data_IF_300501760985
#
_entry.id   IF_300501760985
#
_cell.length_a   1.000
_cell.length_b   1.000
_cell.length_c   1.000
_cell.angle_alpha   90.00
_cell.angle_beta   90.00
_cell.angle_gamma   90.00
#
_symmetry.space_group_name_H-M   'P 1'
#
loop_
_entity.id
_entity.type
_entity.pdbx_description
1 polymer ?
#
# COMPACT_ATOMS: atom_id res chain seq x y z
N UNK A 1 12.87 3.27 -13.47
CA UNK A 1 13.18 2.15 -13.55
C UNK A 1 13.59 1.84 -15.71
N UNK A 2 14.26 0.97 -15.27
CA UNK A 2 14.53 0.74 -16.66
C UNK A 2 12.88 0.37 -17.70
N UNK A 3 13.32 0.26 -19.18
CA UNK A 3 11.98 -0.18 -19.85
C UNK A 3 11.56 -1.66 -19.86
N UNK A 4 12.46 -2.65 -19.21
CA UNK A 4 12.00 -3.91 -19.37
C UNK A 4 11.01 -4.22 -17.84
N UNK A 5 11.31 -3.33 -16.93
CA UNK A 5 10.70 -3.78 -16.04
C UNK A 5 9.39 -3.41 -16.44
N UNK A 6 8.91 -3.02 -17.54
CA UNK A 6 7.43 -2.78 -17.86
C UNK A 6 6.38 -4.53 -18.56
N UNK A 7 7.73 -5.12 -19.17
CA UNK A 7 6.90 -6.15 -20.01
C UNK A 7 6.03 -7.27 -19.39
N UNK A 8 5.41 -7.07 -19.83
CA UNK A 8 3.74 -7.98 -19.45
C UNK A 8 3.19 -7.10 -18.70
N UNK A 9 3.21 -6.13 -18.23
CA UNK A 9 2.48 -5.03 -17.64
C UNK A 9 1.33 -4.34 -18.20
N UNK A 10 -0.02 -4.15 -17.79
CA UNK A 10 -0.76 -3.56 -18.25
C UNK A 10 -0.91 -1.64 -18.25
N UNK A 11 -1.30 -0.94 -19.12
CA UNK A 11 -1.10 0.63 -18.62
C UNK A 11 -1.47 0.55 -17.61
N UNK A 12 -2.72 0.25 -17.31
CA UNK A 12 -3.22 0.85 -15.26
C UNK A 12 -1.86 0.26 -14.69
N UNK A 13 -1.27 -1.29 -14.56
CA UNK A 13 -0.45 -1.11 -13.95
C UNK A 13 0.94 -0.35 -14.20
N UNK A 14 1.20 -0.10 -14.88
CA UNK A 14 2.29 0.90 -15.33
C UNK A 14 2.00 2.49 -14.08
N UNK A 15 0.92 2.79 -14.55
CA UNK A 15 0.33 3.89 -13.51
C UNK A 15 0.66 3.92 -12.14
N UNK A 16 -0.17 2.64 -12.02
CA UNK A 16 0.19 2.41 -10.43
C UNK A 16 1.66 2.77 -9.86
N UNK A 17 2.66 1.48 -10.86
CA UNK A 17 3.88 1.86 -10.33
C UNK A 17 4.18 3.37 -10.70
N UNK A 18 3.63 4.04 -11.03
CA UNK A 18 4.48 5.84 -11.46
C UNK A 18 3.80 6.49 -10.50
N UNK A 19 2.50 6.36 -10.29
CA UNK A 19 1.96 7.27 -9.07
C UNK A 19 2.61 6.75 -7.75
N UNK A 20 2.87 5.59 -7.11
CA UNK A 20 3.29 5.03 -6.25
C UNK A 20 4.23 5.45 -5.79
N UNK A 21 5.16 5.67 -6.96
CA UNK A 21 6.57 5.69 -7.09
C UNK A 21 6.74 7.09 -6.51
N UNK A 22 6.34 7.97 -7.83
CA UNK A 22 6.35 9.58 -7.57
C UNK A 22 5.62 9.83 -5.66
N UNK A 23 4.49 9.19 -5.49
CA UNK A 23 4.06 9.77 -4.40
C UNK A 23 5.22 9.09 -3.13
N UNK A 24 5.96 8.16 -3.07
CA UNK A 24 7.13 7.84 -2.50
C UNK A 24 8.42 8.52 -2.52
N UNK A 25 8.80 9.24 -3.38
CA UNK A 25 9.76 9.86 -4.00
C UNK A 25 9.48 11.60 -3.21
N UNK A 26 8.36 11.89 -3.24
CA UNK A 26 7.89 13.38 -2.74
C UNK A 26 8.16 13.45 -0.79
N UNK A 27 7.46 12.10 -0.39
CA UNK A 27 7.09 12.06 1.13
C UNK A 27 8.08 11.20 1.52
N UNK A 28 8.93 10.59 0.98
CA UNK A 28 10.03 9.55 1.16
C UNK A 28 11.60 10.10 0.63
N UNK A 29 12.00 11.08 0.57
CA UNK A 29 13.35 11.06 -0.48
C UNK A 29 14.39 10.12 0.53
N UNK A 30 15.38 9.97 -0.26
CA UNK A 30 16.60 9.27 0.31
C UNK A 30 17.02 9.82 1.25
N UNK A 31 17.00 11.07 1.56
CA UNK A 31 17.78 11.83 2.92
C UNK A 31 16.41 11.36 4.02
N UNK A 32 15.30 11.60 4.13
CA UNK A 32 14.58 11.02 4.81
C UNK A 32 14.67 9.09 5.47
N UNK A 33 14.78 8.72 4.21
CA UNK A 33 15.23 7.30 4.21
C UNK A 33 16.51 6.96 5.41
N UNK A 34 17.20 7.76 5.01
CA UNK A 34 18.74 7.89 5.79
C UNK A 34 18.14 8.27 7.34
N UNK A 35 17.78 9.64 7.13
CA UNK A 35 17.28 9.82 8.45
C UNK A 35 16.04 8.38 9.77
N UNK A 36 15.51 7.93 9.28
CA UNK A 36 14.94 7.46 9.60
C UNK A 36 15.60 5.75 10.18
N UNK A 37 16.58 5.48 9.22
CA UNK A 37 17.10 4.34 9.37
C UNK A 37 18.03 4.62 10.55
N UNK A 38 18.44 6.13 10.02
CA UNK A 38 19.62 6.65 11.60
C UNK A 38 18.49 6.19 13.04
N UNK A 39 17.42 6.74 12.87
CA UNK A 39 16.97 6.75 14.26
C UNK A 39 15.84 5.39 14.31
N UNK A 40 16.14 4.49 13.40
CA UNK A 40 15.08 3.11 14.03
C UNK A 40 14.06 3.14 13.86
N UNK A 41 13.10 4.19 13.08
CA UNK A 41 11.90 4.87 12.95
C UNK A 41 11.03 4.46 12.04
N UNK A 42 9.73 3.97 12.54
CA UNK A 42 9.33 3.68 11.33
C UNK A 42 8.71 4.78 10.28
N UNK A 43 8.37 4.43 8.88
CA UNK A 43 8.01 5.20 7.84
C UNK A 43 6.01 5.74 7.86
N UNK A 44 6.14 6.21 9.38
CA UNK A 44 4.41 6.61 9.37
C UNK A 44 4.01 7.65 8.50
N UNK A 45 4.56 8.57 8.27
CA UNK A 45 4.30 9.49 7.09
C UNK A 45 3.34 9.27 6.28
N UNK A 46 4.77 8.56 5.18
CA UNK A 46 4.68 7.78 4.09
C UNK A 46 3.62 7.16 4.23
N UNK A 47 3.20 5.83 5.50
CA UNK A 47 2.19 4.96 5.76
C UNK A 47 0.93 5.82 5.30
N UNK A 48 0.91 7.42 6.18
CA UNK A 48 -0.34 8.18 6.12
C UNK A 48 -1.01 8.42 4.72
N UNK A 49 0.23 9.07 4.49
CA UNK A 49 0.29 9.64 2.74
C UNK A 49 -0.18 8.65 1.72
N UNK A 50 0.05 7.39 2.14
CA UNK A 50 -0.66 6.19 1.40
C UNK A 50 -2.14 6.52 1.52
N UNK A 51 -2.37 6.20 2.57
CA UNK A 51 -4.08 6.14 3.75
C UNK A 51 -4.81 7.09 2.53
N UNK A 52 -4.01 8.35 2.60
CA UNK A 52 -4.61 9.29 2.02
C UNK A 52 -5.20 9.32 0.87
N UNK A 53 -4.40 8.78 -0.16
CA UNK A 53 -4.35 8.83 -1.35
C UNK A 53 -5.23 7.44 -1.79
N UNK A 54 -5.64 6.73 -0.74
CA UNK A 54 -6.39 5.52 -1.18
C UNK A 54 -5.78 4.14 -1.07
N UNK A 55 -4.35 4.32 -1.20
CA UNK A 55 -3.45 2.99 -1.60
C UNK A 55 -3.88 2.20 -0.40
N UNK A 56 -4.31 1.77 0.62
CA UNK A 56 -5.09 0.81 1.53
C UNK A 56 -6.73 -0.08 0.89
N UNK A 57 -7.16 0.90 0.49
CA UNK A 57 -8.17 0.49 -0.17
C UNK A 57 -8.55 -0.19 -1.23
N UNK A 58 -6.76 -0.85 -1.94
CA UNK A 58 -6.66 -0.65 -3.57
C UNK A 58 -7.12 -2.72 -3.14
N UNK A 59 -6.86 -3.31 -2.33
CA UNK A 59 -7.12 -4.94 -2.49
C UNK A 59 -9.03 -5.10 -2.47
N UNK A 60 -9.32 -4.43 -1.83
CA UNK A 60 -10.95 -4.50 -1.16
C UNK A 60 -11.86 -4.27 -2.62
N UNK A 61 -13.04 -5.18 -1.77
CA UNK A 61 -13.95 -4.73 -2.70
C UNK A 61 -14.52 -3.54 -2.76
N UNK A 62 -15.02 -3.05 -3.92
CA UNK A 62 -15.61 -1.44 -4.16
C UNK A 62 -17.09 -1.50 -3.24
N UNK A 63 -17.72 -2.56 -2.93
CA UNK A 63 -18.92 -2.52 -2.13
C UNK A 63 -18.38 -1.64 -0.33
N UNK A 64 -16.65 -2.06 -0.27
CA UNK A 64 -16.23 -2.37 0.75
C UNK A 64 -15.76 -0.96 1.24
N UNK A 65 -15.47 -0.29 -0.01
CA UNK A 65 -14.62 0.81 -0.22
C UNK A 65 -13.01 0.97 -1.21
N UNK A 66 -13.55 -0.48 -1.58
CA UNK A 66 -11.91 -0.63 -2.58
C UNK A 66 -12.00 -0.19 -3.63
N UNK A 67 -10.74 -0.55 -4.18
CA UNK A 67 -10.54 -0.77 -5.53
C UNK A 67 -10.87 -2.00 -6.50
N UNK A 68 -10.97 -3.23 -5.91
CA UNK A 68 -10.81 -4.24 -6.24
C UNK A 68 -9.68 -4.51 -7.49
N UNK A 69 -8.78 -4.26 -6.70
CA UNK A 69 -7.52 -4.83 -7.72
C UNK A 69 -7.06 -6.35 -7.87
N UNK A 70 -6.70 -6.89 -8.62
CA UNK A 70 -6.46 -8.21 -8.75
C UNK A 70 -5.12 -8.38 -8.03
N UNK A 71 -4.72 -9.44 -7.58
CA UNK A 71 -3.64 -9.91 -7.95
C UNK A 71 -2.17 -9.74 -8.24
N UNK A 72 -2.19 -9.62 -9.53
CA UNK A 72 -0.99 -8.85 -10.71
C UNK A 72 -1.33 -7.53 -10.23
N UNK A 73 -2.58 -6.57 -10.49
CA UNK A 73 -2.42 -5.08 -9.51
C UNK A 73 -1.79 -5.15 -8.73
N UNK A 74 -2.30 -6.21 -7.34
CA UNK A 74 -1.33 -6.02 -5.97
C UNK A 74 0.44 -6.27 -6.22
N UNK A 75 0.67 -7.06 -6.89
CA UNK A 75 2.50 -7.80 -6.94
C UNK A 75 2.70 -6.54 -7.33
N UNK A 76 2.16 -5.68 -8.33
CA UNK A 76 2.92 -4.44 -9.13
C UNK A 76 2.85 -3.39 -7.80
N UNK A 77 2.08 -3.42 -7.22
CA UNK A 77 1.90 -2.45 -6.04
C UNK A 77 2.93 -2.82 -5.11
N UNK A 78 2.85 -4.15 -4.70
CA UNK A 78 3.79 -3.95 -3.62
C UNK A 78 5.15 -4.34 -3.86
N UNK A 79 5.29 -4.64 -5.06
CA UNK A 79 7.01 -4.72 -5.31
C UNK A 79 7.42 -3.05 -5.60
N UNK A 80 6.82 -1.98 -6.25
CA UNK A 80 6.43 -0.83 -6.19
C UNK A 80 6.93 -0.13 -4.36
N UNK A 81 6.44 -0.25 -3.71
CA UNK A 81 6.73 -0.30 -2.43
C UNK A 81 7.72 -0.64 -1.62
N UNK A 82 8.51 -1.77 -2.06
CA UNK A 82 9.55 -2.81 -1.35
C UNK A 82 10.75 -1.86 -2.16
N UNK A 83 10.89 -1.63 -3.59
CA UNK A 83 11.80 -1.19 -4.61
C UNK A 83 12.26 0.28 -3.84
N UNK A 84 11.14 0.86 -3.36
CA UNK A 84 11.54 2.25 -2.84
C UNK A 84 11.95 2.16 -1.36
N UNK A 85 11.25 1.57 -0.75
CA UNK A 85 11.54 1.37 1.18
C UNK A 85 10.51 -0.01 1.30
N UNK A 86 11.90 -0.78 2.36
CA UNK A 86 11.12 -2.01 2.99
C UNK A 86 10.50 -1.91 4.20
N UNK A 87 10.39 -0.76 4.89
CA UNK A 87 10.01 -0.69 5.92
C UNK A 87 8.37 -0.10 5.48
N UNK A 88 8.20 0.45 4.45
CA UNK A 88 6.86 0.50 3.99
C UNK A 88 6.01 -0.19 3.21
N UNK A 89 6.80 -1.23 2.48
CA UNK A 89 6.22 -2.19 2.37
C UNK A 89 6.12 -3.46 3.47
N UNK A 90 6.53 -3.71 4.30
CA UNK A 90 6.45 -4.12 5.43
C UNK A 90 5.06 -3.97 6.10
N UNK A 91 5.19 -2.39 6.44
CA UNK A 91 3.89 -1.81 7.24
C UNK A 91 2.81 -2.60 6.13
N UNK A 92 2.99 -1.74 4.75
CA UNK A 92 1.42 -2.13 4.00
C UNK A 92 0.89 -3.57 4.28
N UNK A 93 2.01 -4.37 4.07
CA UNK A 93 1.69 -6.28 4.48
C UNK A 93 0.97 -6.75 5.54
N UNK A 94 1.55 -6.04 6.72
CA UNK A 94 1.05 -6.83 7.76
C UNK A 94 -0.37 -6.21 8.18
N UNK A 95 -0.49 -5.03 8.11
CA UNK A 95 -2.12 -4.37 8.10
C UNK A 95 -3.17 -4.01 7.00
N UNK A 96 -2.99 -4.18 5.99
CA UNK A 96 -3.52 -4.66 4.83
C UNK A 96 -4.04 -5.54 4.15
N UNK A 97 -2.56 -6.22 4.05
CA UNK A 97 -2.58 -8.02 3.26
C UNK A 97 -2.70 -9.00 4.51
N UNK A 98 -2.16 -9.10 5.49
CA UNK A 98 -2.38 -9.86 6.75
C UNK A 98 -3.88 -9.45 7.30
N UNK A 99 -4.04 -7.81 7.93
CA UNK A 99 -4.68 -7.79 9.12
C UNK A 99 -6.09 -7.36 8.06
N UNK A 100 -6.38 -6.84 6.95
CA UNK A 100 -7.17 -6.71 6.15
C UNK A 100 -7.86 -8.06 5.42
N UNK A 101 -7.03 -9.16 5.04
CA UNK A 101 -7.75 -10.29 4.52
C UNK A 101 -8.39 -10.48 5.56
N UNK A 102 -7.60 -11.00 6.81
CA UNK A 102 -8.49 -11.56 7.85
C UNK A 102 -9.49 -10.94 8.79
N UNK A 103 -10.08 -9.94 8.38
CA UNK A 103 -11.15 -9.24 8.59
C UNK A 103 -12.26 -9.39 7.88
N UNK A 104 -11.89 -9.15 6.25
CA UNK A 104 -12.87 -9.62 5.14
C UNK A 104 -12.90 -11.12 5.26
N UNK A 105 -12.34 -12.47 5.31
CA UNK A 105 -12.86 -13.13 5.46
C UNK A 105 -12.68 -14.50 6.69
N UNK A 106 -12.84 -13.75 7.58
CA UNK A 106 -12.75 -14.62 8.53
C UNK A 106 -13.56 -13.97 9.92
N UNK A 107 -13.42 -12.68 9.75
CA UNK A 107 -14.28 -11.62 10.57
C UNK A 107 -15.87 -12.41 10.31
N UNK A 108 -16.39 -11.96 11.96
CA UNK A 108 -17.81 -12.00 11.85
C UNK A 108 -18.25 -10.99 10.74
N UNK A 109 -19.69 -10.53 10.13
CA UNK A 109 -20.00 -9.11 9.51
C UNK A 109 -20.10 -8.00 10.12
N UNK A 110 -19.91 -7.95 11.16
CA UNK A 110 -20.22 -6.58 12.32
C UNK A 110 -19.08 -6.51 13.11
N UNK A 111 -17.84 -7.00 13.09
CA UNK A 111 -16.30 -7.13 13.52
C UNK A 111 -15.61 -6.02 11.84
N UNK A 112 -15.95 -6.79 10.94
CA UNK A 112 -15.48 -6.60 9.89
C UNK A 112 -16.29 -5.01 9.71
N UNK A 113 -17.65 -4.75 9.63
CA UNK A 113 -18.09 -3.48 9.36
C UNK A 113 -17.59 -2.34 10.24
N UNK A 114 -17.27 -2.57 11.52
CA UNK A 114 -16.85 -1.79 12.68
C UNK A 114 -15.27 -1.64 12.10
N UNK A 115 -14.58 -2.58 11.30
CA UNK A 115 -12.65 -2.36 11.43
C UNK A 115 -12.18 -2.10 10.17
N UNK A 116 -12.75 -2.61 8.99
CA UNK A 116 -12.63 -2.53 8.00
C UNK A 116 -12.25 -1.16 7.55
N UNK A 117 -13.16 -0.18 7.72
CA UNK A 117 -13.07 0.71 6.87
C UNK A 117 -12.66 1.75 7.88
N UNK A 118 -12.43 1.43 9.27
CA UNK A 118 -11.00 2.46 9.64
C UNK A 118 -9.77 1.76 9.36
N UNK A 119 -9.66 0.74 8.93
CA UNK A 119 -8.32 0.35 8.34
C UNK A 119 -7.80 0.89 7.32
N UNK A 120 -8.73 1.02 6.62
CA UNK A 120 -8.90 1.71 4.85
C UNK A 120 -8.42 3.33 4.50
N UNK A 121 -8.45 3.97 5.71
CA UNK A 121 -8.65 4.86 6.05
C UNK A 121 -7.25 5.39 6.51
N UNK A 122 -6.64 4.34 7.11
CA UNK A 122 -5.58 4.42 8.37
C UNK A 122 -5.74 4.76 9.40
N UNK A 123 -6.75 4.71 9.56
CA UNK A 123 -6.97 4.70 11.29
C UNK A 123 -6.44 3.67 12.52
N UNK A 124 -5.53 2.25 11.79
CA UNK A 124 -5.48 1.66 12.25
C UNK A 124 -4.70 0.82 11.68
#
# INVERSE_FOLDING_TARGET
MHDYTTFGLTDEQILIRENVLGLLQRVLPQSKIAELDAAKADPTEAFKALAADGWLALPFEEAAGGAGASNKDMAVFIETLGYWHYGVRSAYMTTVIYGGNHLRRHARPEVAAEFLPKLIRGDR
#
